data_IF_956026525051
#
_entry.id   IF_956026525051
#
_cell.length_a   1.000
_cell.length_b   1.000
_cell.length_c   1.000
_cell.angle_alpha   90.00
_cell.angle_beta   90.00
_cell.angle_gamma   90.00
#
_symmetry.space_group_name_H-M   'P 1'
#
loop_
_entity.id
_entity.type
_entity.pdbx_description
1 polymer ?
#
# COMPACT_ATOMS: atom_id res chain seq x y z
N UNK A 1 32.76 2.27 -58.12
CA UNK A 1 31.36 1.53 -57.22
C UNK A 1 31.67 1.88 -55.81
N UNK A 2 31.26 2.73 -54.65
CA UNK A 2 31.62 2.34 -53.67
C UNK A 2 30.50 2.61 -53.01
N UNK A 3 30.01 1.26 -52.27
CA UNK A 3 28.42 1.53 -51.53
C UNK A 3 29.12 1.95 -50.11
N UNK A 4 28.03 3.62 -49.77
CA UNK A 4 28.47 3.68 -48.40
C UNK A 4 27.52 3.32 -47.90
N UNK A 5 27.68 2.17 -46.35
CA UNK A 5 26.70 1.67 -45.85
C UNK A 5 26.89 2.93 -44.53
N UNK A 6 25.68 3.25 -44.55
CA UNK A 6 25.36 4.31 -43.55
C UNK A 6 24.58 3.47 -42.10
N UNK A 7 25.60 3.68 -40.95
CA UNK A 7 25.33 3.43 -39.92
C UNK A 7 24.55 3.76 -38.95
N UNK A 8 23.22 3.49 -39.34
CA UNK A 8 22.10 4.50 -38.14
C UNK A 8 22.23 3.98 -36.61
N UNK A 9 23.01 5.53 -36.12
CA UNK A 9 23.67 5.12 -34.39
C UNK A 9 22.15 5.89 -33.95
N UNK A 10 21.28 4.12 -33.25
CA UNK A 10 20.40 4.53 -32.28
C UNK A 10 20.39 5.20 -31.23
N UNK A 11 20.35 6.63 -31.18
CA UNK A 11 20.69 7.36 -29.94
C UNK A 11 19.64 6.44 -28.77
N UNK A 12 20.76 6.15 -27.95
CA UNK A 12 20.05 5.35 -26.73
C UNK A 12 18.93 6.59 -26.13
N UNK A 13 17.62 6.32 -25.78
CA UNK A 13 16.90 7.43 -24.70
C UNK A 13 17.25 7.82 -23.07
N UNK A 14 17.45 8.56 -23.41
CA UNK A 14 18.01 9.14 -21.68
C UNK A 14 16.91 8.83 -20.82
N UNK A 15 17.65 7.70 -20.35
CA UNK A 15 16.87 7.39 -19.04
C UNK A 15 17.38 7.64 -17.83
N UNK A 16 17.14 8.72 -16.99
CA UNK A 16 16.85 8.56 -15.38
C UNK A 16 16.11 9.83 -15.13
N UNK A 17 14.77 9.42 -15.25
CA UNK A 17 13.47 10.67 -14.58
C UNK A 17 13.37 10.58 -13.43
N UNK A 18 14.71 10.79 -12.41
CA UNK A 18 14.55 11.01 -10.93
C UNK A 18 13.16 11.95 -10.87
N UNK A 19 11.87 11.19 -10.17
CA UNK A 19 11.22 12.22 -9.43
C UNK A 19 11.93 12.71 -8.40
N UNK A 20 12.79 13.70 -8.43
CA UNK A 20 12.98 14.38 -6.95
C UNK A 20 11.88 15.19 -7.22
N UNK A 21 10.93 15.56 -6.17
CA UNK A 21 10.11 16.16 -6.49
C UNK A 21 10.74 16.95 -5.05
N UNK A 22 11.06 18.63 -5.25
CA UNK A 22 11.66 19.53 -4.34
C UNK A 22 10.82 19.47 -3.16
N UNK A 23 10.30 18.82 -2.27
CA UNK A 23 9.57 19.16 -1.10
C UNK A 23 10.50 18.22 -0.09
N UNK A 24 10.78 19.13 0.73
CA UNK A 24 11.78 19.20 2.04
C UNK A 24 11.02 17.67 3.06
N UNK A 25 12.13 16.80 2.87
CA UNK A 25 11.68 15.47 3.88
C UNK A 25 10.72 14.46 3.20
N UNK A 26 10.70 13.35 2.69
CA UNK A 26 9.26 12.85 2.58
C UNK A 26 9.08 11.49 4.50
N UNK A 27 7.64 11.18 4.35
CA UNK A 27 7.42 10.88 5.51
C UNK A 27 7.58 9.38 5.58
N UNK A 28 7.96 9.04 4.62
CA UNK A 28 8.61 7.65 3.97
C UNK A 28 9.20 7.58 2.82
N UNK A 29 10.67 7.34 2.55
CA UNK A 29 11.31 7.53 1.66
C UNK A 29 11.88 6.23 1.11
N UNK A 30 11.88 5.86 0.23
CA UNK A 30 12.11 4.86 -0.82
C UNK A 30 13.31 4.83 -1.55
N UNK A 31 14.41 4.59 -1.85
CA UNK A 31 15.77 4.22 -2.09
C UNK A 31 15.91 3.43 -2.66
N UNK A 32 16.39 3.71 -3.90
CA UNK A 32 16.88 2.56 -5.21
C UNK A 32 16.41 1.25 -4.89
N UNK A 33 15.13 0.74 -4.54
CA UNK A 33 14.87 -0.31 -3.69
C UNK A 33 14.37 -1.37 -5.09
N UNK A 34 15.37 -2.80 -4.96
CA UNK A 34 14.60 -3.82 -5.82
C UNK A 34 14.15 -4.80 -5.23
N UNK A 35 13.52 -5.60 -5.67
CA UNK A 35 12.72 -6.77 -5.26
C UNK A 35 13.28 -8.00 -5.91
N UNK A 36 13.60 -8.88 -5.28
CA UNK A 36 14.06 -10.46 -6.26
C UNK A 36 13.80 -11.46 -5.74
N UNK A 37 13.18 -12.71 -6.04
CA UNK A 37 12.19 -13.84 -6.26
C UNK A 37 12.99 -15.13 -6.75
N UNK A 38 13.84 -15.77 -5.52
CA UNK A 38 14.55 -16.80 -6.84
C UNK A 38 15.65 -16.27 -7.06
N UNK A 39 16.39 -15.47 -7.63
CA UNK A 39 17.39 -14.38 -8.50
C UNK A 39 16.38 -13.87 -9.86
N UNK A 40 15.48 -13.95 -9.47
CA UNK A 40 14.47 -13.24 -10.89
C UNK A 40 14.15 -11.80 -10.20
N UNK A 41 14.14 -10.87 -10.49
CA UNK A 41 14.04 -9.34 -10.52
C UNK A 41 12.95 -8.90 -10.68
N UNK A 42 12.04 -8.73 -9.89
CA UNK A 42 10.47 -8.36 -10.05
C UNK A 42 9.94 -6.36 -10.11
N UNK A 43 11.03 -6.60 -9.44
CA UNK A 43 10.96 -4.62 -9.04
C UNK A 43 12.27 -4.05 -8.89
N UNK A 44 12.58 -2.75 -10.12
CA UNK A 44 13.64 -2.12 -9.87
C UNK A 44 13.58 -1.03 -10.16
N UNK A 45 14.71 -0.41 -9.03
CA UNK A 45 15.58 0.45 -8.51
C UNK A 45 14.47 1.57 -8.43
N UNK A 46 13.55 1.27 -7.54
CA UNK A 46 12.46 2.44 -7.36
C UNK A 46 12.88 3.15 -6.11
N UNK A 47 12.81 4.70 -6.51
CA UNK A 47 12.91 5.56 -5.73
C UNK A 47 11.48 6.62 -5.65
N UNK A 48 10.87 6.36 -4.14
CA UNK A 48 9.46 6.94 -4.55
C UNK A 48 9.61 7.98 -2.96
N UNK A 49 8.95 8.96 -2.47
CA UNK A 49 8.61 9.43 -1.72
C UNK A 49 7.25 9.90 -1.09
N UNK A 50 6.74 9.32 0.07
CA UNK A 50 5.56 9.43 -0.02
C UNK A 50 5.62 10.42 1.39
N UNK A 51 4.10 11.33 1.27
CA UNK A 51 3.94 12.35 1.76
C UNK A 51 3.02 11.89 3.46
N UNK A 52 3.45 12.75 4.14
CA UNK A 52 2.58 12.23 5.85
C UNK A 52 1.07 12.63 5.67
N UNK A 53 -0.11 12.36 5.90
CA UNK A 53 -1.31 12.23 5.92
C UNK A 53 -2.18 12.58 4.62
N UNK A 54 -1.35 11.66 3.81
CA UNK A 54 -1.54 11.44 2.02
C UNK A 54 -2.17 10.00 1.99
N UNK A 55 -2.56 10.36 1.11
CA UNK A 55 -3.00 8.81 0.10
C UNK A 55 -1.85 8.75 -1.04
N UNK A 56 -0.93 7.61 -1.54
CA UNK A 56 0.25 7.60 -2.22
C UNK A 56 -0.84 6.57 -2.79
N UNK A 57 -1.35 6.41 -4.23
CA UNK A 57 -1.79 5.09 -4.95
C UNK A 57 -0.82 4.59 -5.64
N UNK A 58 -0.17 3.52 -5.76
CA UNK A 58 0.52 3.05 -6.93
C UNK A 58 0.23 2.14 -8.01
N UNK A 59 -0.32 2.34 -9.01
CA UNK A 59 -1.04 1.98 -9.97
C UNK A 59 -0.27 1.65 -10.98
N UNK A 60 -0.67 0.75 -12.00
CA UNK A 60 -0.32 0.05 -13.24
C UNK A 60 -0.33 -1.61 -13.29
N UNK A 61 -0.55 -1.73 -14.65
CA UNK A 61 -0.56 -3.25 -15.10
C UNK A 61 -0.39 -4.92 -13.68
N UNK A 62 -1.13 -5.41 -13.90
CA UNK A 62 -0.63 -6.73 -12.83
C UNK A 62 0.44 -7.32 -13.27
N UNK A 63 0.89 -7.67 -12.02
CA UNK A 63 2.20 -8.28 -12.11
C UNK A 63 3.31 -7.54 -12.54
N UNK A 64 3.26 -5.86 -12.40
CA UNK A 64 4.38 -5.57 -12.27
C UNK A 64 5.14 -4.82 -11.32
N UNK A 65 4.74 -5.96 -9.98
CA UNK A 65 5.28 -5.79 -8.57
C UNK A 65 5.07 -4.81 -7.56
N UNK A 66 3.91 -3.79 -7.63
CA UNK A 66 3.48 -2.97 -6.77
C UNK A 66 2.94 -3.79 -5.45
N UNK A 67 2.93 -4.65 -4.67
CA UNK A 67 2.41 -5.22 -3.84
C UNK A 67 3.58 -5.74 -3.43
N UNK A 68 4.83 -6.33 -4.37
CA UNK A 68 5.92 -6.54 -3.68
C UNK A 68 6.35 -5.79 -3.25
N UNK A 69 6.68 -4.19 -3.69
CA UNK A 69 7.59 -2.95 -3.12
C UNK A 69 6.24 -2.79 -1.94
N UNK A 70 5.01 -2.49 -1.76
CA UNK A 70 4.20 -2.56 -0.12
C UNK A 70 4.38 -3.52 0.67
N UNK A 71 4.86 -4.53 0.50
CA UNK A 71 5.36 -5.42 1.45
C UNK A 71 6.81 -5.41 2.42
N UNK A 72 7.54 -4.69 0.63
CA UNK A 72 8.98 -4.08 1.82
C UNK A 72 8.51 -3.19 2.76
N UNK A 73 7.46 -2.34 3.08
CA UNK A 73 6.96 -1.27 3.59
C UNK A 73 7.12 -1.22 5.05
N UNK A 74 6.70 -3.13 5.29
CA UNK A 74 5.94 -3.49 6.86
C UNK A 74 7.27 -4.89 7.06
N UNK A 75 8.38 -5.00 5.85
CA UNK A 75 9.04 -6.27 6.29
C UNK A 75 8.57 -7.66 5.88
N UNK A 76 7.27 -7.60 5.49
CA UNK A 76 6.67 -9.03 4.81
C UNK A 76 7.37 -10.16 4.15
N UNK A 77 8.17 -9.02 3.39
CA UNK A 77 9.11 -9.88 2.20
C UNK A 77 10.01 -10.65 3.25
N UNK A 78 10.56 -10.22 4.22
CA UNK A 78 11.13 -11.11 5.45
C UNK A 78 10.93 -12.57 5.36
N UNK A 79 9.20 -12.93 5.06
CA UNK A 79 8.58 -14.35 5.41
C UNK A 79 8.44 -14.97 4.35
N UNK A 80 9.15 -14.38 3.31
CA UNK A 80 8.65 -15.25 1.60
C UNK A 80 10.10 -15.55 1.44
N UNK A 81 10.60 -17.14 1.64
CA UNK A 81 11.91 -18.01 1.33
C UNK A 81 12.04 -17.34 -0.18
N UNK A 82 13.82 -17.12 -0.60
CA UNK A 82 14.25 -16.59 -1.71
C UNK A 82 13.92 -15.34 -1.81
N UNK A 83 13.23 -14.46 -1.19
CA UNK A 83 12.94 -13.04 -1.41
C UNK A 83 14.34 -12.16 -1.31
N UNK A 84 14.82 -11.60 -1.77
CA UNK A 84 16.01 -10.37 -1.57
C UNK A 84 15.18 -9.40 -1.78
N UNK A 85 16.57 -8.40 -0.79
CA UNK A 85 15.57 -7.05 -0.75
C UNK A 85 16.73 -5.97 -1.11
N UNK A 86 16.86 -5.24 -2.03
CA UNK A 86 18.44 -4.43 -2.23
C UNK A 86 17.55 -3.23 -2.19
N UNK A 87 18.26 -1.79 -1.71
CA UNK A 87 18.08 -0.11 -1.47
C UNK A 87 18.07 -0.20 -0.04
N UNK A 88 17.35 1.24 0.21
CA UNK A 88 16.60 1.69 1.75
C UNK A 88 15.04 1.80 1.69
N UNK A 89 14.46 1.50 2.65
CA UNK A 89 13.24 2.39 3.35
C UNK A 89 13.68 3.17 4.38
N UNK A 90 13.43 4.39 4.81
CA UNK A 90 13.23 5.34 5.73
C UNK A 90 12.31 5.77 6.25
N UNK A 91 12.21 5.70 7.10
CA UNK A 91 10.99 6.20 8.26
C UNK A 91 10.70 7.76 8.78
N UNK A 92 10.84 8.84 8.77
CA UNK A 92 11.07 10.13 9.31
C UNK A 92 10.10 10.04 10.95
N UNK A 93 10.16 8.98 11.55
CA UNK A 93 9.65 9.05 12.69
C UNK A 93 10.98 7.78 13.29
N UNK A 94 11.17 6.87 12.63
CA UNK A 94 11.94 5.42 13.07
C UNK A 94 13.29 5.84 12.62
N UNK A 95 13.95 5.46 13.63
CA UNK A 95 15.88 5.41 13.81
C UNK A 95 15.68 4.14 12.68
N UNK A 96 16.59 4.37 11.47
CA UNK A 96 17.13 3.57 10.76
C UNK A 96 17.96 1.92 11.54
N UNK A 97 18.31 1.93 12.73
CA UNK A 97 18.78 1.09 13.20
C UNK A 97 18.08 0.36 14.16
N UNK A 98 16.77 0.55 14.13
CA UNK A 98 15.62 -0.54 14.54
C UNK A 98 14.46 -0.78 13.66
N UNK A 99 14.39 0.02 12.79
CA UNK A 99 14.11 -1.47 11.35
C UNK A 99 14.93 -2.34 10.91
N UNK A 100 16.33 -2.44 11.12
CA UNK A 100 16.71 -4.01 11.20
C UNK A 100 16.32 -4.40 12.29
N UNK A 101 16.20 -4.52 13.53
CA UNK A 101 16.17 -5.09 14.52
C UNK A 101 14.99 -5.80 14.96
N UNK A 102 14.31 -5.11 14.80
CA UNK A 102 12.58 -5.66 15.28
C UNK A 102 11.00 -5.35 14.30
N UNK A 103 11.02 -6.13 13.38
CA UNK A 103 9.95 -6.05 12.60
C UNK A 103 8.59 -5.71 13.28
N UNK A 104 8.52 -6.76 14.34
CA UNK A 104 7.02 -6.66 15.25
C UNK A 104 6.79 -4.70 15.43
N UNK A 105 7.89 -4.31 16.15
CA UNK A 105 7.99 -2.83 16.36
C UNK A 105 7.31 -1.83 14.83
N UNK A 106 8.06 -2.45 13.95
CA UNK A 106 7.57 -1.80 12.66
C UNK A 106 5.90 -2.30 12.27
N UNK A 107 5.92 -3.44 12.04
CA UNK A 107 4.31 -3.94 11.88
C UNK A 107 3.53 -3.34 12.70
N UNK A 108 3.49 -2.66 13.97
CA UNK A 108 2.44 -2.26 15.20
C UNK A 108 2.32 -0.55 14.29
N UNK A 109 3.26 0.31 13.77
CA UNK A 109 3.12 1.32 13.52
C UNK A 109 2.84 1.30 11.50
N UNK A 110 3.14 0.40 11.08
CA UNK A 110 2.60 0.15 9.66
C UNK A 110 1.36 -1.11 9.77
N UNK A 111 0.39 -0.78 9.43
CA UNK A 111 -0.19 -1.65 9.77
C UNK A 111 -0.80 -2.51 8.16
N UNK A 112 -1.37 -3.42 7.98
CA UNK A 112 -1.55 -3.79 6.66
C UNK A 112 -2.88 -3.99 6.23
N UNK A 113 -3.87 -4.14 5.18
CA UNK A 113 -5.08 -4.76 5.01
C UNK A 113 -4.80 -5.33 3.46
N UNK A 114 -5.15 -6.75 3.54
CA UNK A 114 -4.63 -7.32 1.88
C UNK A 114 -5.44 -7.60 1.48
N UNK A 115 -5.75 -7.68 -0.33
CA UNK A 115 -6.89 -7.89 -0.70
C UNK A 115 -7.76 -8.87 -0.33
N UNK A 116 -7.54 -10.00 -0.09
CA UNK A 116 -8.75 -10.76 0.47
C UNK A 116 -8.94 -10.75 1.70
N UNK A 117 -10.75 -10.54 2.22
CA UNK A 117 -10.80 -10.43 3.65
C UNK A 117 -10.21 -11.65 4.32
N UNK A 118 -9.13 -11.31 5.48
CA UNK A 118 -9.01 -12.83 6.22
C UNK A 118 -8.84 -12.84 7.15
N UNK A 119 -10.77 -12.29 7.89
CA UNK A 119 -10.78 -12.66 9.51
C UNK A 119 -9.97 -13.73 10.04
N UNK A 120 -9.66 -13.61 11.31
CA UNK A 120 -9.67 -15.19 11.67
C UNK A 120 -10.52 -15.87 11.83
N UNK A 121 -10.25 -17.17 12.31
CA UNK A 121 -11.92 -17.91 12.15
C UNK A 121 -12.16 -18.10 14.09
N UNK A 122 -12.48 -16.67 14.48
CA UNK A 122 -12.63 -16.31 15.83
C UNK A 122 -14.05 -15.34 15.57
N UNK A 123 -14.71 -14.87 17.25
CA UNK A 123 -16.03 -14.14 17.13
C UNK A 123 -14.90 -12.67 16.49
N UNK A 124 -15.99 -11.84 16.20
CA UNK A 124 -15.55 -10.22 15.81
C UNK A 124 -14.68 -9.35 17.02
N UNK A 125 -14.97 -9.70 18.41
CA UNK A 125 -13.98 -9.13 19.40
C UNK A 125 -12.95 -10.11 19.58
N UNK A 126 -12.63 -10.80 19.33
CA UNK A 126 -11.38 -11.87 19.41
C UNK A 126 -10.54 -11.33 18.28
N UNK A 127 -10.95 -10.99 17.20
CA UNK A 127 -10.44 -10.77 15.91
C UNK A 127 -9.94 -9.52 16.34
N UNK A 128 -9.91 -8.47 16.97
CA UNK A 128 -9.13 -7.35 17.22
C UNK A 128 -8.65 -7.71 18.53
N UNK A 129 -9.35 -7.89 19.93
CA UNK A 129 -8.25 -7.90 21.03
C UNK A 129 -7.16 -8.85 20.83
N UNK A 130 -7.44 -10.07 19.88
CA UNK A 130 -5.85 -10.38 20.00
C UNK A 130 -5.02 -9.83 19.20
N UNK A 131 -4.68 -8.95 18.55
CA UNK A 131 -4.08 -8.14 18.12
C UNK A 131 -3.35 -7.17 19.19
N UNK A 132 -4.36 -6.70 20.29
CA UNK A 132 -3.89 -5.97 21.84
C UNK A 132 -3.24 -7.13 22.63
N UNK A 133 -3.76 -8.03 22.55
CA UNK A 133 -2.91 -8.62 23.48
C UNK A 133 -1.49 -9.33 23.10
N UNK A 134 -1.68 -9.49 21.74
CA UNK A 134 -0.12 -9.72 20.90
C UNK A 134 0.89 -8.76 21.47
N UNK A 135 0.35 -7.34 21.73
CA UNK A 135 1.05 -5.91 21.69
C UNK A 135 1.23 -5.68 23.33
N UNK A 136 1.12 -6.63 24.63
CA UNK A 136 0.69 -6.31 25.56
C UNK A 136 -0.10 -5.44 26.09
N UNK A 137 -0.96 -5.14 25.64
CA UNK A 137 -2.41 -4.54 26.28
C UNK A 137 -3.28 -5.52 26.89
N UNK A 138 -3.43 -5.72 28.30
CA UNK A 138 -3.87 -6.34 29.03
C UNK A 138 -5.70 -6.14 29.89
N UNK A 139 -5.29 -4.41 29.96
CA UNK A 139 -6.28 -4.03 30.81
C UNK A 139 -7.74 -4.13 29.66
N UNK A 140 -8.80 -5.07 30.60
CA UNK A 140 -10.06 -5.25 29.63
C UNK A 140 -10.81 -4.07 29.52
N UNK A 141 -11.21 -2.90 30.06
CA UNK A 141 -11.55 -1.94 29.78
C UNK A 141 -10.85 -1.30 28.49
N UNK A 142 -9.51 -0.96 28.44
CA UNK A 142 -8.84 -0.24 27.65
C UNK A 142 -8.93 -1.13 26.60
N UNK A 143 -8.80 -2.76 26.35
CA UNK A 143 -9.21 -3.14 25.38
C UNK A 143 -10.85 -3.42 24.80
N UNK A 144 -11.86 -2.79 25.65
CA UNK A 144 -12.77 -2.86 25.37
C UNK A 144 -13.57 -1.15 24.19
N UNK A 145 -12.39 -0.59 25.10
CA UNK A 145 -12.68 0.88 24.40
C UNK A 145 -11.78 1.10 23.13
N UNK A 146 -10.81 0.55 22.54
CA UNK A 146 -9.83 0.50 22.19
C UNK A 146 -10.97 -0.43 20.70
N UNK A 147 -11.54 -1.39 21.18
CA UNK A 147 -12.65 -2.19 20.24
C UNK A 147 -13.35 -1.48 19.50
N UNK A 148 -14.35 -0.79 20.79
CA UNK A 148 -15.52 0.08 19.57
C UNK A 148 -14.87 1.16 19.33
N UNK A 149 -14.15 1.98 19.58
CA UNK A 149 -13.48 3.42 18.49
C UNK A 149 -12.81 2.22 17.15
N UNK A 150 -12.26 1.20 16.93
CA UNK A 150 -11.43 0.78 15.67
C UNK A 150 -12.96 0.47 14.97
N UNK A 151 -13.95 -0.25 15.68
CA UNK A 151 -15.18 -0.77 15.09
C UNK A 151 -16.27 0.56 14.26
N UNK A 152 -16.20 1.43 15.57
CA UNK A 152 -16.31 2.90 14.62
C UNK A 152 -15.89 3.68 13.69
N UNK A 153 -14.60 3.62 13.86
CA UNK A 153 -13.66 3.96 12.94
C UNK A 153 -13.68 3.86 11.37
N UNK A 154 -14.43 2.83 11.20
CA UNK A 154 -14.64 1.48 10.16
C UNK A 154 -16.10 1.99 9.74
N UNK A 155 -17.03 2.23 10.68
CA UNK A 155 -18.19 2.11 10.57
C UNK A 155 -18.88 0.45 10.45
N UNK A 156 -18.30 -0.13 11.21
CA UNK A 156 -18.69 -1.53 11.67
C UNK A 156 -19.61 -1.60 12.63
N UNK A 157 -19.51 -0.44 13.52
CA UNK A 157 -19.89 -0.55 15.21
C UNK A 157 -21.54 -0.76 15.14
N UNK A 158 -22.23 -0.02 14.44
CA UNK A 158 -23.70 -0.50 14.92
C UNK A 158 -24.27 -1.42 13.66
N UNK A 159 -23.69 -2.19 13.04
CA UNK A 159 -24.05 -3.39 12.55
C UNK A 159 -23.45 -4.64 13.40
N UNK A 160 -22.43 -4.20 14.55
CA UNK A 160 -22.20 -5.64 14.89
C UNK A 160 -21.91 -5.60 16.33
N UNK A 161 -22.13 -4.38 17.19
CA UNK A 161 -21.95 -4.10 18.45
C UNK A 161 -22.75 -4.97 19.83
N UNK A 162 -24.12 -5.62 19.25
CA UNK A 162 -24.93 -6.51 19.83
C UNK A 162 -24.39 -7.50 19.91
N UNK A 163 -23.62 -8.25 18.70
CA UNK A 163 -23.00 -9.51 18.82
C UNK A 163 -21.46 -9.76 18.61
N UNK A 164 -20.88 -8.73 19.36
CA UNK A 164 -19.31 -9.06 19.20
C UNK A 164 -18.79 -10.57 19.37
N UNK A 165 -19.60 -11.03 20.21
CA UNK A 165 -19.11 -12.48 20.10
C UNK A 165 -19.50 -13.67 19.09
N UNK A 166 -20.27 -13.34 18.01
CA UNK A 166 -20.55 -14.19 16.85
C UNK A 166 -19.41 -14.03 16.42
N UNK A 167 -19.56 -15.20 15.32
CA UNK A 167 -18.27 -15.85 14.39
C UNK A 167 -17.74 -14.67 13.16
N UNK A 168 -16.76 -14.07 13.24
CA UNK A 168 -16.20 -13.28 12.15
C UNK A 168 -16.69 -13.91 10.71
N UNK A 169 -16.86 -14.99 10.65
CA UNK A 169 -16.86 -15.62 9.43
C UNK A 169 -18.57 -15.60 8.94
N UNK A 170 -19.29 -15.23 9.49
CA UNK A 170 -20.78 -14.94 9.61
C UNK A 170 -20.92 -13.91 8.47
N UNK A 171 -20.13 -12.26 9.09
CA UNK A 171 -20.07 -11.72 8.18
C UNK A 171 -19.98 -11.61 6.79
N UNK A 172 -20.70 -10.66 6.07
CA UNK A 172 -20.80 -9.95 4.53
C UNK A 172 -19.14 -9.95 4.23
N UNK A 173 -18.78 -10.27 2.86
CA UNK A 173 -17.09 -9.71 2.50
C UNK A 173 -17.16 -8.08 2.50
N UNK A 174 -17.90 -7.38 2.87
CA UNK A 174 -17.91 -5.61 2.82
C UNK A 174 -17.48 -5.58 4.19
N UNK A 175 -18.02 -6.38 5.10
CA UNK A 175 -18.12 -6.44 6.61
C UNK A 175 -16.79 -7.09 6.86
N UNK A 176 -16.27 -8.60 6.28
CA UNK A 176 -15.27 -8.86 6.82
C UNK A 176 -14.01 -7.84 6.66
N UNK A 177 -14.18 -7.43 5.35
CA UNK A 177 -12.61 -6.40 4.84
C UNK A 177 -12.80 -5.21 5.52
N UNK A 178 -14.02 -4.40 6.32
CA UNK A 178 -14.14 -3.50 7.79
C UNK A 178 -13.50 -4.24 8.45
N UNK A 179 -14.06 -5.16 8.98
CA UNK A 179 -13.11 -6.05 10.10
C UNK A 179 -12.13 -6.09 9.96
N UNK A 180 -11.17 -6.60 8.93
CA UNK A 180 -9.89 -6.95 9.01
C UNK A 180 -9.18 -5.34 8.78
N UNK A 181 -9.72 -4.05 8.46
CA UNK A 181 -9.15 -2.75 8.51
C UNK A 181 -9.56 -2.62 9.98
N UNK A 182 -10.44 -2.58 10.78
CA UNK A 182 -10.89 -2.38 12.04
C UNK A 182 -9.24 -3.18 12.99
N UNK A 183 -9.03 -4.19 12.95
CA UNK A 183 -8.06 -4.89 13.25
C UNK A 183 -6.51 -4.38 12.88
N UNK A 184 -6.40 -3.91 11.77
CA UNK A 184 -4.74 -3.10 11.35
C UNK A 184 -5.05 -1.71 12.42
N UNK A 185 -6.16 -1.03 12.33
CA UNK A 185 -6.22 -0.02 13.00
C UNK A 185 -6.54 0.15 14.19
N UNK A 186 -6.65 -1.44 15.26
CA UNK A 186 -6.84 -1.13 16.69
C UNK A 186 -5.46 -1.10 17.11
N UNK A 187 -4.38 -0.91 16.62
CA UNK A 187 -3.02 -0.74 17.78
C UNK A 187 -2.58 0.71 17.17
N UNK A 188 -3.70 1.66 16.54
CA UNK A 188 -3.41 2.99 16.25
C UNK A 188 -2.22 3.22 15.40
N UNK A 189 -1.73 2.53 13.94
CA UNK A 189 -1.03 2.87 13.55
C UNK A 189 -0.71 4.24 12.77
N UNK A 190 0.86 4.43 12.36
CA UNK A 190 0.85 5.96 12.10
C UNK A 190 0.85 5.79 10.29
N UNK A 191 1.10 4.44 9.86
CA UNK A 191 0.76 4.38 8.75
C UNK A 191 0.06 2.44 7.95
N UNK A 192 -0.80 2.85 7.07
CA UNK A 192 -1.68 1.71 6.58
C UNK A 192 -1.30 1.59 4.92
N UNK A 193 -0.83 0.42 4.87
CA UNK A 193 -0.84 -0.44 4.05
C UNK A 193 -1.33 -0.99 3.48
N UNK A 194 -2.46 -0.75 2.14
CA UNK A 194 -3.70 -1.27 1.26
C UNK A 194 -3.00 -2.05 0.13
N UNK A 195 -3.85 -3.60 -0.09
CA UNK A 195 -3.17 -4.03 -1.53
C UNK A 195 -4.72 -4.21 -1.89
N UNK A 196 -4.88 -4.05 -3.15
CA UNK A 196 -6.31 -3.74 -3.91
C UNK A 196 -7.26 -4.12 -2.70
N UNK A 197 -7.75 -2.60 -1.84
CA UNK A 197 -8.76 -3.08 -0.80
C UNK A 197 -10.44 -3.52 -1.26
N UNK A 198 -10.30 -3.51 -2.63
CA UNK A 198 -11.73 -3.37 -3.30
C UNK A 198 -12.40 -4.42 -4.13
N UNK A 199 -11.18 -5.12 -4.57
CA UNK A 199 -11.13 -5.92 -6.04
C UNK A 199 -12.08 -7.09 -5.62
N UNK A 200 -12.74 -7.61 -4.34
CA UNK A 200 -13.53 -8.31 -3.97
C UNK A 200 -14.95 -7.83 -3.58
N UNK A 201 -15.32 -6.64 -3.38
CA UNK A 201 -16.11 -6.05 -2.77
C UNK A 201 -17.58 -5.01 -4.02
N UNK A 202 -18.27 -5.53 -3.69
CA UNK A 202 -19.74 -4.59 -4.42
C UNK A 202 -19.43 -3.14 -4.85
N UNK A 203 -20.05 -2.34 -5.44
CA UNK A 203 -19.67 -1.55 -6.04
C UNK A 203 -20.48 -0.18 -4.44
N UNK A 204 -21.52 -0.76 -3.29
CA UNK A 204 -21.94 -0.06 -1.99
C UNK A 204 -20.67 -0.04 -1.36
N UNK A 205 -20.24 -1.27 -1.46
CA UNK A 205 -18.98 -1.84 -0.30
C UNK A 205 -17.87 -1.19 -0.73
N UNK A 206 -17.10 -0.79 -1.81
CA UNK A 206 -16.47 -0.11 -2.45
C UNK A 206 -16.11 0.94 -2.23
N UNK A 207 -17.34 2.36 -2.17
CA UNK A 207 -17.87 3.62 -1.62
C UNK A 207 -17.62 3.99 -0.32
N UNK A 208 -17.88 2.83 0.58
CA UNK A 208 -17.79 3.08 2.13
C UNK A 208 -16.23 3.02 2.28
N UNK A 209 -15.61 1.63 1.77
CA UNK A 209 -13.74 1.69 1.90
C UNK A 209 -13.20 3.37 1.42
N UNK A 210 -13.49 3.48 0.27
CA UNK A 210 -12.97 4.45 -0.46
C UNK A 210 -13.74 5.76 0.69
N UNK A 211 -14.39 6.15 1.31
CA UNK A 211 -14.69 6.95 2.33
C UNK A 211 -14.26 7.21 3.29
N UNK A 212 -13.82 5.69 3.68
CA UNK A 212 -12.98 5.46 4.86
C UNK A 212 -11.65 5.92 4.97
N UNK A 213 -11.18 5.29 3.34
CA UNK A 213 -9.52 5.66 3.32
C UNK A 213 -9.45 7.56 3.54
N UNK A 214 -10.16 8.06 2.71
CA UNK A 214 -10.06 9.93 2.53
C UNK A 214 -10.22 10.24 4.43
N UNK A 215 -11.15 9.67 4.96
CA UNK A 215 -11.41 10.07 6.26
C UNK A 215 -10.28 9.26 7.50
N UNK A 216 -9.78 8.64 6.66
CA UNK A 216 -8.01 8.08 7.68
C UNK A 216 -6.97 8.78 7.20
N UNK A 217 -7.21 9.52 5.93
CA UNK A 217 -5.79 10.01 5.82
C UNK A 217 -5.86 11.13 6.32
N UNK A 218 -6.56 11.83 7.01
CA UNK A 218 -6.28 12.86 7.64
C UNK A 218 -5.96 12.66 8.84
N UNK A 219 -5.25 11.70 9.31
CA UNK A 219 -4.56 11.16 10.63
C UNK A 219 -3.31 10.66 10.39
N UNK A 220 -3.47 9.35 9.40
CA UNK A 220 -2.58 8.36 9.07
C UNK A 220 -2.00 8.53 7.46
N UNK A 221 -0.48 8.30 6.90
CA UNK A 221 -0.03 7.97 6.04
C UNK A 221 -0.96 6.22 5.07
N UNK A 222 -1.27 7.04 3.69
CA UNK A 222 -2.00 5.70 3.33
C UNK A 222 -1.03 5.14 2.06
N UNK A 223 -0.31 4.14 1.77
CA UNK A 223 -0.15 3.58 0.66
C UNK A 223 -1.06 2.56 0.03
N UNK A 224 -1.77 2.93 -0.89
CA UNK A 224 -2.56 2.48 -1.49
C UNK A 224 -2.17 1.19 -2.62
N UNK A 225 -2.18 -0.18 -3.03
CA UNK A 225 -2.23 -0.45 -4.72
C UNK A 225 -3.59 -0.74 -5.09
N UNK A 226 -3.71 -0.51 -6.33
CA UNK A 226 -4.89 -0.28 -7.09
C UNK A 226 -4.94 -0.53 -8.79
N UNK A 227 -5.35 -1.76 -9.04
CA UNK A 227 -5.65 -1.82 -10.83
C UNK A 227 -6.58 -0.58 -11.45
N UNK A 228 -7.64 -0.06 -10.51
CA UNK A 228 -9.23 0.70 -10.47
C UNK A 228 -8.47 2.20 -10.47
N UNK A 229 -8.15 2.40 -12.33
CA UNK A 229 -7.59 4.08 -12.16
C UNK A 229 -9.02 4.97 -10.98
N UNK A 230 -10.40 4.70 -11.96
CA UNK A 230 -11.43 5.44 -10.87
C UNK A 230 -11.35 5.42 -9.48
N UNK A 231 -10.62 4.19 -8.92
CA UNK A 231 -10.36 4.07 -7.20
C UNK A 231 -9.43 5.62 -6.84
N UNK A 232 -8.10 5.02 -7.60
CA UNK A 232 -6.85 6.33 -7.32
C UNK A 232 -7.44 8.02 -7.88
N UNK A 233 -8.36 7.43 -8.72
CA UNK A 233 -8.61 9.07 -8.80
C UNK A 233 -9.43 10.19 -7.59
N UNK A 234 -10.42 8.83 -7.28
CA UNK A 234 -11.39 9.75 -6.18
C UNK A 234 -10.57 9.89 -5.12
N UNK A 235 -9.50 8.87 -4.65
CA UNK A 235 -9.02 8.64 -3.05
C UNK A 235 -7.64 9.38 -3.13
N UNK A 236 -6.52 9.27 -3.88
CA UNK A 236 -4.98 9.36 -3.82
C UNK A 236 -5.38 11.06 -4.56
N UNK A 237 -4.28 11.52 -3.35
CA UNK A 237 -3.01 12.82 -3.61
C UNK A 237 -1.94 12.69 -4.07
N UNK A 238 -1.29 11.72 -4.55
CA UNK A 238 -0.43 11.38 -5.23
C UNK A 238 -0.48 10.08 -5.78
N UNK A 239 -0.04 9.95 -7.05
CA UNK A 239 -0.10 8.38 -7.92
C UNK A 239 1.49 8.26 -8.26
N UNK A 240 1.91 7.19 -7.77
CA UNK A 240 2.79 6.72 -8.54
C UNK A 240 2.75 5.39 -9.83
N UNK A 241 3.05 5.18 -10.85
CA UNK A 241 2.58 4.65 -12.21
C UNK A 241 3.32 3.17 -12.40
N UNK A 242 3.69 2.30 -12.15
CA UNK A 242 4.43 1.44 -12.15
C UNK A 242 3.85 0.68 -13.81
N UNK A 243 4.97 0.05 -14.72
CA UNK A 243 5.15 -0.77 -15.53
C UNK A 243 6.04 -1.48 -15.58
N UNK A 244 5.56 -2.57 -16.95
CA UNK A 244 6.51 -3.25 -16.86
C UNK A 244 7.60 -3.43 -17.80
N UNK A 245 8.66 -3.39 -17.92
CA UNK A 245 9.81 -2.61 -18.65
C UNK A 245 11.36 -4.17 -18.92
N UNK A 246 11.22 -4.27 -19.96
CA UNK A 246 12.20 -5.62 -20.63
C UNK A 246 11.68 -6.72 -19.50
N UNK A 247 10.57 -6.89 -19.14
CA UNK A 247 10.24 -8.01 -17.93
C UNK A 247 10.19 -7.70 -16.66
N UNK A 248 10.47 -6.61 -16.11
CA UNK A 248 11.00 -6.20 -15.14
C UNK A 248 9.58 -5.04 -14.44
N UNK A 249 9.63 -4.86 -13.04
CA UNK A 249 8.70 -3.38 -12.47
C UNK A 249 9.81 -2.55 -12.18
N UNK A 250 9.31 -1.32 -12.77
CA UNK A 250 9.69 0.20 -12.85
C UNK A 250 8.50 1.11 -12.54
N UNK A 251 9.46 2.22 -12.00
CA UNK A 251 8.10 3.26 -11.18
C UNK A 251 8.85 4.20 -12.74
N UNK A 252 7.60 4.32 -13.54
CA UNK A 252 7.50 5.15 -14.80
C UNK A 252 7.36 6.75 -14.75
N UNK A 253 6.46 6.88 -13.92
CA UNK A 253 6.08 8.62 -13.32
C UNK A 253 5.05 8.44 -12.32
N UNK A 254 5.51 9.51 -11.59
CA UNK A 254 5.38 9.59 -10.26
C UNK A 254 4.43 11.46 -9.87
N UNK A 255 4.12 11.66 -8.99
CA UNK A 255 3.10 13.08 -8.83
C UNK A 255 1.97 12.99 -8.16
N UNK A 256 1.46 14.74 -8.55
CA UNK A 256 0.32 14.78 -7.82
C UNK A 256 -0.42 14.23 -8.18
N UNK A 257 -1.80 13.53 -8.33
CA UNK A 257 -2.89 12.88 -8.47
C UNK A 257 -3.81 13.34 -9.84
N UNK A 258 -3.79 14.86 -9.60
CA UNK A 258 -4.59 16.04 -10.71
C UNK A 258 -3.29 15.89 -11.97
N UNK A 259 -2.12 15.76 -11.18
CA UNK A 259 -1.31 16.01 -12.69
C UNK A 259 -0.87 14.65 -13.47
N UNK A 260 -0.59 13.47 -12.90
CA UNK A 260 -0.63 12.35 -13.64
C UNK A 260 -1.79 12.27 -14.02
N UNK A 261 -2.89 12.15 -13.78
CA UNK A 261 -4.16 11.67 -14.31
C UNK A 261 -4.21 13.13 -15.54
N UNK A 262 -4.27 14.17 -15.17
CA UNK A 262 -4.92 15.21 -16.51
C UNK A 262 -3.61 15.31 -17.61
N UNK A 263 -2.66 15.31 -16.73
CA UNK A 263 -1.28 15.80 -18.15
C UNK A 263 -0.34 14.51 -17.95
N UNK A 264 -0.16 13.39 -17.97
CA UNK A 264 0.40 12.62 -17.82
C UNK A 264 2.09 12.52 -18.32
N UNK A 265 3.23 12.39 -18.25
CA UNK A 265 4.31 13.07 -19.27
C UNK A 265 5.05 11.83 -19.85
N UNK A 266 4.79 10.68 -19.36
CA UNK A 266 5.33 9.21 -19.49
C UNK A 266 4.46 8.69 -20.61
N UNK A 267 4.95 8.32 -22.02
CA UNK A 267 4.36 7.55 -23.35
C UNK A 267 3.46 6.32 -22.40
N UNK A 268 4.13 6.13 -21.99
CA UNK A 268 3.40 4.46 -21.02
C UNK A 268 2.59 4.76 -20.03
N UNK A 269 2.55 6.29 -19.00
CA UNK A 269 1.10 6.12 -18.69
C UNK A 269 0.27 6.73 -19.34
N UNK A 270 0.21 7.72 -20.47
CA UNK A 270 -0.46 8.00 -21.32
C UNK A 270 -1.63 7.09 -21.81
N UNK A 271 -0.89 5.87 -22.27
CA UNK A 271 -1.31 4.85 -23.08
C UNK A 271 -2.40 3.80 -22.03
N UNK A 272 -1.57 3.86 -20.56
CA UNK A 272 -2.45 3.12 -19.47
C UNK A 272 -3.37 3.95 -19.50
N UNK A 273 -3.85 4.94 -19.22
CA UNK A 273 -4.90 5.96 -18.90
C UNK A 273 -5.74 5.72 -19.82
N UNK A 274 -5.95 5.49 -21.16
CA UNK A 274 -6.25 5.76 -21.82
C UNK A 274 -7.12 4.47 -22.41
N UNK A 275 -6.46 3.32 -22.02
CA UNK A 275 -6.91 1.66 -22.10
C UNK A 275 -7.50 1.00 -20.83
N UNK A 276 -7.58 1.70 -19.89
CA UNK A 276 -8.19 0.99 -18.42
C UNK A 276 -9.34 2.17 -17.51
#
# INVERSE_FOLDING_TARGET
MSDGHSSTVLERPASDASCANSLAGGYIEIENLSVSYDNCTVVERVSLRVQRNSVTALIGPSGCGKSSLLYCLNRLNDLVPCCSVAGSVNFSWMDAKLLGKNATQLRRQVGMLFQRPNPFPFSIRKNLEFALKQHGIKARTEISNRIECALREVGLWEEVHDRLDSSAMALSGGQQQRLCLARALVLDPDVLLMDEPCSALDPISTEKIETLIRGLSKRRTIVLVTHSLSQARRVADQVAVFWKVDGVGKLIECGKATDVFDRPQHPLTQTYLKFA
#
